data_IF_001212733664
#
_entry.id   IF_001212733664
#
_cell.length_a   1.000
_cell.length_b   1.000
_cell.length_c   1.000
_cell.angle_alpha   90.00
_cell.angle_beta   90.00
_cell.angle_gamma   90.00
#
_symmetry.space_group_name_H-M   'P 1'
#
loop_
_entity.id
_entity.type
_entity.pdbx_description
1 polymer ?
#
# COMPACT_ATOMS: atom_id res chain seq x y z
N UNK A 1 15.49 -25.58 -1.63
CA UNK A 1 14.56 -24.82 -0.46
C UNK A 1 13.65 -24.57 -1.54
N UNK A 2 12.35 -23.70 -1.00
CA UNK A 2 11.48 -23.33 -2.00
C UNK A 2 10.40 -22.07 -1.12
N UNK A 3 10.39 -21.18 -1.68
CA UNK A 3 8.95 -20.10 -1.29
C UNK A 3 8.11 -20.49 -0.55
N UNK A 4 6.95 -20.19 0.25
CA UNK A 4 5.88 -20.74 0.74
C UNK A 4 5.00 -19.48 0.44
N UNK A 5 5.51 -18.27 0.38
CA UNK A 5 4.14 -17.74 -0.10
C UNK A 5 4.48 -16.34 -1.30
N UNK A 6 3.85 -16.12 -2.57
CA UNK A 6 3.98 -15.25 -3.39
C UNK A 6 3.02 -14.23 -2.36
N UNK A 7 3.41 -12.94 -2.41
CA UNK A 7 2.31 -12.08 -2.08
C UNK A 7 2.25 -10.90 -3.13
N UNK A 8 1.31 -10.63 -4.36
CA UNK A 8 1.30 -9.99 -5.12
C UNK A 8 0.35 -8.26 -5.21
N UNK A 9 0.92 -7.51 -5.04
CA UNK A 9 0.53 -6.04 -5.17
C UNK A 9 -0.04 -5.18 -6.45
N UNK A 10 -1.25 -4.77 -6.36
CA UNK A 10 -1.93 -4.63 -7.54
C UNK A 10 -3.00 -5.62 -8.16
N UNK A 11 -2.99 -6.45 -7.53
CA UNK A 11 -4.00 -7.67 -8.13
C UNK A 11 -5.30 -6.98 -8.02
N UNK A 12 -6.11 -7.52 -9.17
CA UNK A 12 -7.77 -7.40 -9.20
C UNK A 12 -8.35 -7.39 -8.26
N UNK A 13 -8.09 -8.69 -7.31
CA UNK A 13 -9.27 -9.33 -6.59
C UNK A 13 -8.01 -9.28 -4.93
N UNK A 14 -7.79 -8.50 -4.07
CA UNK A 14 -6.85 -8.61 -3.20
C UNK A 14 -7.37 -9.43 -2.09
N UNK A 15 -6.98 -10.34 -1.10
CA UNK A 15 -7.40 -11.22 -0.42
C UNK A 15 -6.62 -10.63 0.97
N UNK A 16 -6.02 -9.84 1.24
CA UNK A 16 -5.07 -9.58 2.91
C UNK A 16 -4.60 -7.87 2.46
N UNK A 17 -4.86 -7.44 3.51
CA UNK A 17 -4.14 -5.75 3.69
C UNK A 17 -3.70 -5.63 5.23
N UNK A 18 -2.60 -4.90 4.83
CA UNK A 18 -1.51 -4.63 6.01
C UNK A 18 -2.05 -3.27 6.21
N UNK A 19 -2.17 -2.94 7.37
CA UNK A 19 -2.09 -1.80 8.19
C UNK A 19 -1.13 -1.18 7.91
N UNK A 20 -0.69 0.01 7.30
CA UNK A 20 0.43 1.01 7.04
C UNK A 20 0.17 2.21 7.44
N UNK A 21 -0.74 2.72 8.75
CA UNK A 21 -0.88 4.11 9.35
C UNK A 21 0.26 4.76 10.12
N UNK A 22 0.88 4.11 10.91
CA UNK A 22 2.31 4.53 11.32
C UNK A 22 3.42 4.32 10.55
N UNK A 23 3.12 3.78 9.83
CA UNK A 23 4.33 4.02 8.76
C UNK A 23 4.63 4.76 7.12
N UNK A 24 3.17 4.86 6.97
CA UNK A 24 2.90 5.80 5.96
C UNK A 24 3.69 7.03 5.52
N UNK A 25 3.93 7.99 6.63
CA UNK A 25 4.87 8.87 6.87
C UNK A 25 6.58 8.32 5.97
N UNK A 26 7.02 7.38 6.54
CA UNK A 26 8.67 6.52 5.90
C UNK A 26 8.35 6.20 4.27
N UNK A 27 7.25 6.02 4.07
CA UNK A 27 6.83 5.34 2.69
C UNK A 27 6.60 6.79 1.84
N UNK A 28 5.97 7.72 2.40
CA UNK A 28 6.13 9.19 1.41
C UNK A 28 7.12 9.58 1.23
N UNK A 29 8.24 9.61 2.74
CA UNK A 29 9.85 10.12 2.46
C UNK A 29 10.70 9.07 1.39
N UNK A 30 9.91 7.94 1.61
CA UNK A 30 10.83 7.34 0.20
C UNK A 30 10.24 7.33 -1.09
N UNK A 31 9.16 7.60 -1.63
CA UNK A 31 8.68 8.29 -2.77
C UNK A 31 8.88 9.68 -2.90
N UNK A 32 9.54 10.52 -1.94
CA UNK A 32 9.79 11.99 -2.22
C UNK A 32 11.23 12.00 -2.68
N UNK A 33 11.96 10.38 -2.34
CA UNK A 33 13.19 10.38 -2.74
C UNK A 33 13.45 10.19 -3.86
N UNK A 34 12.32 9.76 -4.99
CA UNK A 34 12.59 9.53 -6.15
C UNK A 34 12.25 10.77 -7.12
N UNK A 35 13.07 12.11 -6.69
CA UNK A 35 13.14 13.25 -7.46
C UNK A 35 12.25 13.07 -8.63
N UNK A 36 13.77 12.66 -9.75
CA UNK A 36 13.35 12.71 -10.88
C UNK A 36 11.59 12.19 -11.19
N UNK A 37 10.88 11.65 -10.51
CA UNK A 37 9.93 10.60 -10.70
C UNK A 37 8.67 11.73 -10.27
N UNK A 38 9.05 12.15 -9.49
CA UNK A 38 7.79 13.21 -8.14
C UNK A 38 7.79 14.42 -7.82
N UNK A 39 8.99 14.69 -7.96
CA UNK A 39 9.22 16.14 -7.66
C UNK A 39 8.12 17.47 -8.45
N UNK A 40 7.10 16.87 -9.23
CA UNK A 40 6.53 17.42 -10.16
C UNK A 40 4.83 17.34 -9.39
N UNK A 41 5.14 16.26 -8.66
CA UNK A 41 3.99 15.68 -8.61
C UNK A 41 3.59 16.51 -6.63
N UNK A 42 2.64 17.76 -7.19
CA UNK A 42 2.62 18.56 -5.67
C UNK A 42 0.97 17.52 -5.16
N UNK A 43 0.60 16.61 -5.21
CA UNK A 43 -0.69 15.71 -5.07
C UNK A 43 -0.58 14.76 -4.62
N UNK A 44 0.87 14.13 -4.60
CA UNK A 44 1.29 12.50 -4.61
C UNK A 44 0.96 12.33 -3.42
N UNK A 45 1.11 12.64 -2.33
CA UNK A 45 0.53 12.10 -0.79
C UNK A 45 -0.84 12.13 -0.88
N UNK A 46 -1.67 12.74 -1.33
CA UNK A 46 -3.07 12.76 -1.06
C UNK A 46 -3.50 11.84 -2.01
N UNK A 47 -3.01 11.29 -3.13
CA UNK A 47 -3.21 10.42 -4.12
C UNK A 47 -2.99 8.83 -3.31
N UNK A 48 -1.75 8.97 -2.51
CA UNK A 48 -1.64 7.90 -2.14
C UNK A 48 -1.99 7.62 -0.98
N UNK A 49 -2.46 8.20 0.01
CA UNK A 49 -3.59 8.37 1.23
C UNK A 49 -4.79 8.15 0.52
N UNK A 50 -5.20 8.41 -0.35
CA UNK A 50 -6.43 8.34 -0.66
C UNK A 50 -6.85 6.93 -0.89
N UNK A 51 -5.51 6.36 -1.74
CA UNK A 51 -5.79 4.65 -2.41
C UNK A 51 -5.40 3.82 -1.03
N UNK A 52 -4.82 4.36 -0.06
CA UNK A 52 -4.65 3.64 1.53
C UNK A 52 -5.50 3.27 1.84
N UNK A 53 -6.38 4.82 2.34
CA UNK A 53 -8.08 5.38 2.81
C UNK A 53 -8.45 3.90 2.62
N UNK A 54 -8.90 4.03 0.85
CA UNK A 54 -10.25 3.08 -0.20
C UNK A 54 -9.63 1.25 0.54
N UNK A 55 -7.91 1.32 0.66
CA UNK A 55 -7.83 0.14 0.98
C UNK A 55 -8.39 -0.74 2.32
N UNK A 56 -8.24 0.47 3.24
CA UNK A 56 -8.18 0.22 4.74
C UNK A 56 -9.44 0.04 4.89
N UNK A 57 -10.26 0.96 4.01
CA UNK A 57 -11.95 0.89 4.21
C UNK A 57 -12.99 -0.75 3.83
N UNK A 58 -11.97 -0.95 2.86
CA UNK A 58 -12.15 -1.93 2.08
C UNK A 58 -12.08 -3.37 3.29
N UNK A 59 -10.81 -3.00 3.63
CA UNK A 59 -10.03 -4.21 5.09
C UNK A 59 -11.51 -4.37 6.37
N UNK A 60 -12.09 -3.16 6.50
CA UNK A 60 -12.68 -3.00 7.92
C UNK A 60 -11.91 -1.97 9.04
N UNK A 61 -10.97 -1.25 8.25
CA UNK A 61 -10.54 -0.85 9.62
C UNK A 61 -10.93 0.55 10.12
N UNK A 62 -10.45 0.89 10.96
CA UNK A 62 -11.21 2.10 11.60
C UNK A 62 -11.15 3.45 10.62
N UNK A 63 -11.69 4.53 10.43
CA UNK A 63 -11.70 5.98 9.83
C UNK A 63 -10.01 6.70 10.11
N UNK A 64 -9.36 7.13 8.75
CA UNK A 64 -8.32 7.54 8.87
C UNK A 64 -7.11 6.74 9.02
N UNK A 65 -7.60 5.35 8.76
CA UNK A 65 -6.21 4.41 8.53
C UNK A 65 -5.79 4.42 6.88
N UNK A 66 -4.87 3.83 6.95
CA UNK A 66 -4.07 3.65 5.75
C UNK A 66 -3.94 2.21 5.75
N UNK A 67 -4.10 1.52 4.59
CA UNK A 67 -3.33 -0.05 4.29
C UNK A 67 -2.98 -0.45 2.93
N UNK A 68 -2.12 -1.43 2.59
CA UNK A 68 -1.57 -2.00 1.07
C UNK A 68 -2.64 -3.15 1.19
N UNK A 69 -3.08 -3.10 -0.06
CA UNK A 69 -3.67 -4.74 -0.36
C UNK A 69 -2.98 -5.76 -1.03
N UNK A 70 -2.90 -6.94 -1.15
CA UNK A 70 -1.95 -8.28 -1.39
C UNK A 70 -2.78 -9.20 -1.90
N UNK A 71 -2.57 -9.81 -2.83
CA UNK A 71 -3.19 -11.24 -3.05
C UNK A 71 -2.26 -12.40 -2.66
N UNK A 72 -2.52 -13.39 -1.81
CA UNK A 72 -1.03 -14.28 -0.85
C UNK A 72 -1.28 -15.38 -1.89
N UNK A 73 -0.29 -15.48 -2.55
CA UNK A 73 -0.56 -17.61 -3.14
C UNK A 73 0.31 -17.88 -2.47
N UNK A 74 -0.13 -19.12 -1.86
CA UNK A 74 0.50 -20.34 -1.10
C UNK A 74 1.33 -21.32 -2.38
N UNK A 75 2.36 -21.67 -2.08
CA UNK A 75 3.40 -22.41 -3.05
C UNK A 75 3.71 -23.59 -2.12
N UNK A 76 2.80 -24.24 -1.60
CA UNK A 76 2.78 -25.92 -1.05
C UNK A 76 2.29 -26.42 -1.90
#
# INVERSE_FOLDING_TARGET
WRVKEVWLMAHATPDHWVDITETFPLKMKALHAHASQTAHNAELENLVREWGERNAAAAGFPEGHVAEAFKIVNTN
#
